data_IF_634527195854
#
_entry.id   IF_634527195854
#
_cell.length_a   1.000
_cell.length_b   1.000
_cell.length_c   1.000
_cell.angle_alpha   90.00
_cell.angle_beta   90.00
_cell.angle_gamma   90.00
#
_symmetry.space_group_name_H-M   'P 1'
#
loop_
_entity.id
_entity.type
_entity.pdbx_description
1 polymer ?
#
# COMPACT_ATOMS: atom_id res chain seq x y z
N UNK A 1 2.76 -30.00 -35.72
CA UNK A 1 3.34 -29.04 -34.64
C UNK A 1 1.96 -29.17 -33.71
N UNK A 2 2.17 -29.61 -32.38
CA UNK A 2 0.74 -30.39 -31.87
C UNK A 2 0.73 -28.97 -30.56
N UNK A 3 -0.67 -28.99 -31.00
CA UNK A 3 -1.92 -27.97 -30.21
C UNK A 3 -1.14 -28.38 -29.03
N UNK A 4 -1.14 -29.58 -28.50
CA UNK A 4 -0.88 -30.04 -26.74
C UNK A 4 0.51 -29.74 -26.29
N UNK A 5 1.69 -29.20 -27.06
CA UNK A 5 2.69 -28.24 -26.80
C UNK A 5 2.48 -27.05 -26.95
N UNK A 6 1.19 -26.34 -27.55
CA UNK A 6 0.97 -25.07 -27.27
C UNK A 6 0.24 -24.40 -25.83
N UNK A 7 -0.41 -25.28 -25.08
CA UNK A 7 -1.05 -25.09 -24.08
C UNK A 7 -0.22 -25.29 -22.78
N UNK A 8 0.59 -26.12 -23.34
CA UNK A 8 1.61 -25.86 -21.82
C UNK A 8 2.67 -25.21 -21.59
N UNK A 9 3.08 -24.27 -22.66
CA UNK A 9 4.28 -23.40 -22.62
C UNK A 9 2.96 -22.14 -21.91
N UNK A 10 2.27 -21.79 -23.00
CA UNK A 10 0.94 -21.39 -22.47
C UNK A 10 0.86 -20.79 -20.78
N UNK A 11 0.63 -22.14 -20.46
CA UNK A 11 -0.09 -22.97 -19.02
C UNK A 11 1.39 -22.03 -18.03
N UNK A 12 2.85 -22.64 -18.79
CA UNK A 12 3.84 -22.37 -17.92
C UNK A 12 4.44 -21.11 -17.61
N UNK A 13 4.03 -20.03 -19.05
CA UNK A 13 4.40 -18.75 -18.87
C UNK A 13 3.59 -18.06 -17.83
N UNK A 14 2.28 -18.71 -17.91
CA UNK A 14 1.05 -18.25 -16.43
C UNK A 14 1.70 -18.18 -15.54
N UNK A 15 2.08 -19.52 -15.23
CA UNK A 15 2.06 -19.73 -14.19
C UNK A 15 3.27 -19.44 -13.58
N UNK A 16 4.69 -19.24 -14.30
CA UNK A 16 5.86 -18.41 -13.64
C UNK A 16 5.37 -17.09 -12.83
N UNK A 17 4.61 -16.46 -13.96
CA UNK A 17 4.50 -14.91 -13.63
C UNK A 17 3.23 -15.04 -11.91
N UNK A 18 2.44 -15.89 -11.94
CA UNK A 18 1.71 -15.67 -10.77
C UNK A 18 2.17 -16.20 -9.56
N UNK A 19 3.28 -16.91 -9.73
CA UNK A 19 4.34 -17.80 -8.99
C UNK A 19 5.09 -16.77 -8.04
N UNK A 20 6.16 -16.05 -9.20
CA UNK A 20 6.48 -14.49 -8.30
C UNK A 20 6.19 -13.22 -7.66
N UNK A 21 4.89 -13.31 -7.94
CA UNK A 21 3.88 -12.41 -7.16
C UNK A 21 3.15 -12.87 -5.66
N UNK A 22 3.34 -14.11 -5.99
CA UNK A 22 2.79 -15.45 -4.41
C UNK A 22 3.64 -15.39 -3.63
N UNK A 23 5.29 -15.14 -4.25
CA UNK A 23 6.21 -15.34 -3.42
C UNK A 23 6.54 -14.00 -3.03
N UNK A 24 6.22 -13.15 -3.76
CA UNK A 24 6.38 -11.33 -3.23
C UNK A 24 5.66 -11.16 -1.92
N UNK A 25 4.42 -11.23 -2.19
CA UNK A 25 3.37 -11.18 -0.91
C UNK A 25 3.44 -11.95 0.22
N UNK A 26 3.92 -13.47 -0.03
CA UNK A 26 4.38 -14.24 0.98
C UNK A 26 5.11 -13.59 1.68
N UNK A 27 6.04 -13.43 0.99
CA UNK A 27 7.76 -12.70 2.01
C UNK A 27 7.23 -11.57 2.78
N UNK A 28 6.72 -10.31 2.18
CA UNK A 28 6.12 -9.33 2.88
C UNK A 28 5.41 -9.86 4.22
N UNK A 29 4.50 -10.42 3.72
CA UNK A 29 3.72 -11.19 4.87
C UNK A 29 4.76 -11.35 5.73
N UNK A 30 5.39 -12.31 5.70
CA UNK A 30 6.48 -13.10 6.65
C UNK A 30 7.13 -11.42 7.03
N UNK A 31 7.53 -10.93 6.63
CA UNK A 31 8.09 -9.79 6.86
C UNK A 31 7.33 -9.03 7.64
N UNK A 32 6.36 -8.90 8.09
CA UNK A 32 5.12 -8.11 8.66
C UNK A 32 4.84 -8.86 10.11
N UNK A 33 5.14 -10.22 9.79
CA UNK A 33 4.94 -11.06 11.15
C UNK A 33 5.82 -11.19 11.82
N UNK A 34 7.11 -11.43 11.24
CA UNK A 34 8.67 -10.75 11.96
C UNK A 34 8.66 -9.78 12.37
N UNK A 35 8.19 -9.05 12.11
CA UNK A 35 8.18 -7.26 12.56
C UNK A 35 7.24 -7.38 14.12
N UNK A 36 6.05 -8.02 13.69
CA UNK A 36 5.06 -7.75 14.64
C UNK A 36 5.60 -8.91 15.93
N UNK A 37 6.30 -9.83 15.78
CA UNK A 37 7.19 -10.61 16.64
C UNK A 37 8.24 -10.07 17.23
N UNK A 38 9.06 -8.99 16.57
CA UNK A 38 10.27 -8.27 16.90
C UNK A 38 9.66 -7.65 18.31
N UNK A 39 10.30 -7.80 19.68
CA UNK A 39 10.21 -6.85 20.78
C UNK A 39 10.61 -5.30 20.51
N UNK A 40 10.37 -4.50 19.74
CA UNK A 40 10.58 -3.43 19.50
C UNK A 40 10.17 -2.47 20.96
N UNK A 41 10.97 -2.06 21.80
CA UNK A 41 10.62 -1.19 22.57
C UNK A 41 9.63 0.12 22.33
N UNK A 42 9.76 0.23 21.31
CA UNK A 42 8.71 1.86 20.68
C UNK A 42 7.38 1.09 19.87
N UNK A 43 6.08 1.34 20.66
CA UNK A 43 5.06 0.43 20.06
C UNK A 43 4.59 1.31 19.07
N UNK A 44 4.93 2.81 19.18
CA UNK A 44 4.22 3.67 17.55
C UNK A 44 5.07 3.35 16.48
N UNK A 45 6.55 3.29 15.94
CA UNK A 45 7.10 2.71 15.39
C UNK A 45 6.84 1.42 14.75
N UNK A 46 6.48 0.32 15.60
CA UNK A 46 6.04 -0.70 15.46
C UNK A 46 4.95 -0.84 14.41
N UNK A 47 3.88 0.04 14.63
CA UNK A 47 2.64 0.40 14.50
C UNK A 47 3.01 0.80 12.75
N UNK A 48 3.28 1.86 12.90
CA UNK A 48 4.01 2.40 11.52
C UNK A 48 4.77 1.80 10.80
N UNK A 49 5.35 0.47 10.40
CA UNK A 49 6.27 0.00 9.86
C UNK A 49 5.24 -1.37 9.10
N UNK A 50 4.71 -1.84 10.27
CA UNK A 50 3.11 -3.10 10.01
C UNK A 50 2.48 -1.93 8.60
N UNK A 51 1.82 -1.26 9.15
CA UNK A 51 0.75 -0.75 8.37
C UNK A 51 1.41 -0.19 7.25
N UNK A 52 2.76 0.51 6.95
CA UNK A 52 3.14 0.56 6.16
C UNK A 52 3.98 -0.49 4.96
N UNK A 53 4.52 -1.66 5.38
CA UNK A 53 4.15 -2.79 5.03
C UNK A 53 2.92 -3.33 4.37
N UNK A 54 1.86 -3.44 5.04
CA UNK A 54 0.54 -3.59 4.96
C UNK A 54 -0.01 -2.93 3.40
N UNK A 55 0.35 -1.61 3.36
CA UNK A 55 -0.35 -0.59 2.20
C UNK A 55 0.89 -1.12 1.19
N UNK A 56 2.27 -1.40 1.18
CA UNK A 56 2.94 -1.94 -0.07
C UNK A 56 2.66 -3.12 -0.87
N UNK A 57 2.33 -3.63 0.39
CA UNK A 57 1.38 -5.27 -0.03
C UNK A 57 0.18 -5.10 -0.61
N UNK A 58 -0.83 -4.69 -0.01
CA UNK A 58 -1.89 -4.57 -0.85
C UNK A 58 -1.81 -3.55 -2.53
N UNK A 59 -1.00 -2.69 -2.54
CA UNK A 59 -0.46 -1.82 -3.93
C UNK A 59 -0.30 -3.11 -4.85
N UNK A 60 0.88 -4.11 -3.76
CA UNK A 60 1.02 -5.13 -4.79
C UNK A 60 0.64 -6.00 -5.69
N UNK A 61 -0.87 -6.14 -5.04
CA UNK A 61 -1.95 -7.49 -4.83
C UNK A 61 -2.93 -6.63 -5.99
N UNK A 62 -2.89 -5.36 -6.01
CA UNK A 62 -4.21 -4.49 -6.81
C UNK A 62 -2.72 -4.24 -8.33
N UNK A 63 -2.04 -4.02 -8.01
CA UNK A 63 -1.31 -3.74 -8.86
C UNK A 63 -0.90 -5.11 -10.56
N UNK A 64 -1.18 -6.59 -9.53
CA UNK A 64 -0.90 -7.32 -9.80
C UNK A 64 -1.72 -8.23 -10.90
N UNK A 65 -3.60 -7.57 -10.10
CA UNK A 65 -4.97 -8.09 -10.89
C UNK A 65 -5.05 -7.72 -12.29
N UNK A 66 -3.65 -6.58 -12.34
CA UNK A 66 -3.98 -5.89 -13.81
C UNK A 66 -2.83 -6.32 -14.30
N UNK A 67 -3.10 -7.45 -14.96
CA UNK A 67 -2.67 -8.35 -16.66
C UNK A 67 -3.72 -8.04 -17.30
N UNK A 68 -4.75 -7.52 -16.84
CA UNK A 68 -6.18 -7.25 -17.40
C UNK A 68 -6.52 -6.07 -17.94
N UNK A 69 -6.01 -4.56 -18.12
CA UNK A 69 -6.24 -3.31 -18.30
C UNK A 69 -4.80 -2.83 -19.34
N UNK A 70 -5.25 -3.49 -20.38
CA UNK A 70 -3.91 -3.12 -21.52
C UNK A 70 -3.80 -1.46 -21.54
N UNK A 71 -4.17 -0.90 -21.05
CA UNK A 71 -3.98 1.09 -21.08
C UNK A 71 -3.33 1.09 -19.86
N UNK A 72 -2.14 0.41 -19.58
CA UNK A 72 -0.94 0.67 -18.46
C UNK A 72 -0.49 2.60 -17.36
N UNK A 73 -0.68 3.34 -18.56
CA UNK A 73 -0.86 4.79 -18.03
C UNK A 73 -1.64 5.23 -16.71
N UNK A 74 -3.17 5.16 -17.19
CA UNK A 74 -4.03 5.59 -16.50
C UNK A 74 -4.19 5.43 -14.88
N UNK A 75 -3.75 3.78 -14.98
CA UNK A 75 -3.67 2.92 -13.49
C UNK A 75 -3.22 3.24 -12.64
N UNK A 76 -1.16 3.68 -13.16
CA UNK A 76 -0.16 4.19 -12.53
C UNK A 76 -0.58 5.65 -12.46
N UNK A 77 -0.96 6.19 -12.86
CA UNK A 77 -1.24 8.03 -12.68
C UNK A 77 -2.31 7.66 -11.63
N UNK A 78 -3.53 6.93 -11.72
CA UNK A 78 -4.05 7.30 -10.21
C UNK A 78 -4.13 6.44 -8.95
N UNK A 79 -2.75 5.62 -8.77
CA UNK A 79 -2.39 4.84 -8.24
C UNK A 79 -1.72 6.13 -7.27
N UNK A 80 -0.51 6.41 -7.88
CA UNK A 80 0.20 7.44 -7.72
C UNK A 80 -0.30 8.74 -7.14
N UNK A 81 -1.90 8.97 -7.84
CA UNK A 81 -2.40 10.39 -7.32
C UNK A 81 -3.20 10.13 -6.54
N UNK A 82 -3.78 8.84 -5.89
CA UNK A 82 -4.51 8.14 -4.71
C UNK A 82 -3.86 7.83 -3.58
N UNK A 83 -2.35 8.06 -3.65
CA UNK A 83 -1.60 7.82 -2.47
C UNK A 83 -0.76 9.24 -2.21
N UNK A 84 -0.39 10.02 -3.31
CA UNK A 84 -0.12 11.61 -3.18
C UNK A 84 -1.21 12.43 -2.31
N UNK A 85 -2.55 11.55 -2.85
CA UNK A 85 -3.79 12.43 -2.05
C UNK A 85 -3.74 12.42 -0.57
N UNK A 86 -3.39 10.95 -0.56
CA UNK A 86 -4.07 10.06 0.89
C UNK A 86 -2.90 10.54 1.59
N UNK A 87 -1.22 10.87 1.08
CA UNK A 87 0.11 11.36 2.25
C UNK A 87 -0.56 12.77 2.05
N UNK A 88 -0.95 13.78 1.25
CA UNK A 88 -1.37 15.08 1.38
C UNK A 88 -2.62 15.25 2.54
N UNK A 89 -3.78 14.40 2.72
CA UNK A 89 -4.32 14.72 3.81
C UNK A 89 -4.24 14.38 5.17
N UNK A 90 -3.06 13.44 4.98
CA UNK A 90 -2.79 12.73 6.06
C UNK A 90 -1.66 14.11 7.37
N UNK A 91 -1.00 14.53 6.09
CA UNK A 91 -0.27 16.00 6.32
C UNK A 91 -1.17 17.09 6.76
N UNK A 92 -2.18 17.17 6.36
CA UNK A 92 -3.13 18.37 6.27
C UNK A 92 -4.41 17.99 7.52
N UNK A 93 -4.35 16.69 8.03
CA UNK A 93 -4.60 16.85 9.46
C UNK A 93 -3.86 16.68 10.44
N UNK A 94 -2.50 16.12 10.06
CA UNK A 94 -1.60 17.00 11.21
C UNK A 94 -1.48 18.08 11.46
N UNK A 95 -1.29 19.17 10.57
CA UNK A 95 -1.16 20.85 10.19
C UNK A 95 -2.30 20.87 11.32
N UNK A 96 -3.65 20.75 10.32
CA UNK A 96 -5.07 21.28 11.09
C UNK A 96 -5.36 20.84 12.62
N UNK A 97 -4.58 19.82 13.35
CA UNK A 97 -4.93 19.11 14.68
C UNK A 97 -3.87 20.45 15.60
N UNK A 98 -2.71 21.13 14.86
CA UNK A 98 -2.65 22.87 15.66
C UNK A 98 -3.00 23.48 15.30
N UNK A 99 -4.37 24.10 15.02
CA UNK A 99 -5.01 24.75 14.89
C UNK A 99 -6.25 24.70 16.28
N UNK A 100 -5.44 24.95 17.44
CA UNK A 100 -6.29 24.97 18.70
C UNK A 100 -6.84 26.28 18.76
N UNK A 101 -8.21 26.70 18.98
CA UNK A 101 -9.24 28.22 19.29
C UNK A 101 -8.43 28.64 20.38
N UNK A 102 -7.85 29.93 19.96
CA UNK A 102 -7.76 30.86 21.25
C UNK A 102 -8.61 31.18 22.00
N UNK A 103 -8.98 30.25 23.62
CA UNK A 103 -10.20 31.34 23.82
C UNK A 103 -9.77 32.75 24.31
N UNK A 104 -9.59 33.65 23.75
CA UNK A 104 -9.59 35.03 24.25
C UNK A 104 -10.50 35.91 22.91
N UNK A 105 -12.03 35.86 22.48
CA UNK A 105 -12.33 36.90 22.00
C UNK A 105 -13.86 37.10 22.94
N UNK A 106 -13.64 37.62 23.98
CA UNK A 106 -14.70 38.70 24.33
C UNK A 106 -15.81 37.89 26.03
N UNK A 107 -16.25 38.93 26.47
CA UNK A 107 -16.23 40.65 26.45
C UNK A 107 -15.33 41.04 27.69
N UNK A 108 -14.80 42.23 27.71
CA UNK A 108 -14.32 43.25 28.86
C UNK A 108 -15.57 44.19 29.37
N UNK A 109 -15.90 43.45 29.91
CA UNK A 109 -17.21 44.71 30.67
C UNK A 109 -16.69 45.47 31.33
N UNK A 110 -16.59 47.28 31.51
CA UNK A 110 -16.43 48.19 31.90
C UNK A 110 -17.02 49.49 31.43
#
# INVERSE_FOLDING_TARGET
MNETTQTGELYRAAVTRGRTVLLVVAAVTLCMVGVAYAPLPDSGWRVALILGAAAVNAFLVAGHLMHLLQERYVVYFLLAFTVLFFVALMGLCIWAHGDVPHPGAGPAKG
#
